data_IF_659542791374
#
_entry.id   IF_659542791374
#
_cell.length_a   1.000
_cell.length_b   1.000
_cell.length_c   1.000
_cell.angle_alpha   90.00
_cell.angle_beta   90.00
_cell.angle_gamma   90.00
#
_symmetry.space_group_name_H-M   'P 1'
#
loop_
_entity.id
_entity.type
_entity.pdbx_description
1 polymer ?
#
# COMPACT_ATOMS: atom_id res chain seq x y z
N UNK A 1 -13.11 8.04 6.29
CA UNK A 1 -13.24 9.29 5.85
C UNK A 1 -11.91 10.05 6.17
N UNK A 2 -11.42 10.78 6.81
CA UNK A 2 -10.35 10.89 7.46
C UNK A 2 -9.37 10.23 7.80
N UNK A 3 -9.33 9.09 8.56
CA UNK A 3 -8.31 8.16 7.99
C UNK A 3 -8.27 7.40 6.59
N UNK A 4 -8.93 7.29 6.02
CA UNK A 4 -8.74 6.50 4.82
C UNK A 4 -7.82 7.22 3.70
N UNK A 5 -8.17 9.35 3.65
CA UNK A 5 -7.90 9.88 3.44
C UNK A 5 -6.16 10.09 3.34
N UNK A 6 -6.01 10.38 4.92
CA UNK A 6 -4.65 10.62 5.36
C UNK A 6 -3.80 9.15 5.27
N UNK A 7 -4.43 7.94 5.28
CA UNK A 7 -3.59 6.57 4.53
C UNK A 7 -3.51 6.76 3.15
N UNK A 8 -4.28 6.98 2.20
CA UNK A 8 -4.21 7.02 0.84
C UNK A 8 -2.64 8.59 0.65
N UNK A 9 -2.75 9.16 1.12
CA UNK A 9 -1.75 10.31 1.05
C UNK A 9 -0.66 9.89 1.69
N UNK A 10 -0.70 8.67 2.66
CA UNK A 10 0.79 8.53 2.63
C UNK A 10 1.25 7.26 2.05
N UNK A 11 0.33 6.69 1.12
CA UNK A 11 0.63 5.74 0.62
C UNK A 11 0.89 6.56 -1.23
N UNK A 12 0.48 7.82 -1.39
CA UNK A 12 0.77 8.53 -2.64
C UNK A 12 2.58 8.69 -2.33
N UNK A 13 2.52 9.30 -1.05
CA UNK A 13 3.94 10.25 -0.64
C UNK A 13 5.38 8.77 -0.69
N UNK A 14 4.73 7.69 0.12
CA UNK A 14 5.74 7.00 -0.35
C UNK A 14 5.96 6.19 -1.71
N UNK A 15 5.48 5.94 -2.25
CA UNK A 15 5.40 5.53 -3.97
C UNK A 15 5.84 6.46 -4.44
N UNK A 16 5.43 8.19 -4.38
CA UNK A 16 6.20 8.88 -5.05
C UNK A 16 7.67 8.93 -4.76
N UNK A 17 7.89 9.12 -3.54
CA UNK A 17 9.55 9.56 -3.32
C UNK A 17 10.86 7.93 -3.54
N UNK A 18 9.65 6.92 -3.59
CA UNK A 18 10.39 5.44 -4.07
C UNK A 18 10.61 5.61 -5.52
N UNK A 19 9.54 6.48 -6.15
CA UNK A 19 9.62 6.02 -7.76
C UNK A 19 9.29 5.10 -8.41
N UNK A 20 9.05 4.93 -9.96
CA UNK A 20 8.57 3.72 -10.18
C UNK A 20 8.84 2.33 -10.44
N UNK A 21 10.66 2.52 -10.01
CA UNK A 21 11.55 1.07 -9.93
C UNK A 21 11.02 0.31 -8.77
N UNK A 22 11.39 1.01 -7.43
CA UNK A 22 11.39 0.59 -6.24
C UNK A 22 9.86 0.37 -5.56
N UNK A 23 10.23 -0.45 -4.57
CA UNK A 23 8.80 -1.00 -4.17
C UNK A 23 8.85 -0.82 -2.40
N UNK A 24 7.83 -0.76 -1.53
CA UNK A 24 7.62 -0.47 -0.50
C UNK A 24 6.64 -1.66 0.25
N UNK A 25 6.58 -1.67 1.60
CA UNK A 25 5.40 -2.84 2.13
C UNK A 25 3.89 -1.77 2.57
N UNK A 26 2.91 -2.38 2.66
CA UNK A 26 1.99 -1.62 3.36
C UNK A 26 2.28 -1.04 4.80
N UNK A 27 2.85 -2.36 5.75
CA UNK A 27 3.36 -1.99 7.06
C UNK A 27 4.30 -0.62 7.27
N UNK A 28 4.76 -0.13 5.62
CA UNK A 28 5.59 1.30 6.43
C UNK A 28 4.72 2.31 6.02
N UNK A 29 3.53 2.25 5.61
CA UNK A 29 2.12 3.14 5.71
C UNK A 29 1.73 3.16 6.88
N UNK A 30 1.35 1.96 7.52
CA UNK A 30 0.75 1.34 8.36
C UNK A 30 1.36 2.08 9.74
N UNK A 31 2.91 2.31 10.09
CA UNK A 31 3.57 2.82 10.84
C UNK A 31 4.13 4.44 10.92
N UNK A 32 3.75 4.78 9.22
CA UNK A 32 3.94 5.90 9.38
C UNK A 32 2.62 6.68 10.01
N UNK A 33 1.23 6.40 9.83
CA UNK A 33 -0.01 6.38 10.36
C UNK A 33 -0.27 6.28 11.81
N UNK A 34 0.13 5.40 12.19
CA UNK A 34 -0.04 5.32 13.73
C UNK A 34 0.87 4.42 14.46
N UNK A 35 2.34 4.97 14.56
CA UNK A 35 3.80 4.16 14.79
C UNK A 35 4.14 3.11 15.79
N UNK A 36 2.83 3.42 17.35
CA UNK A 36 2.59 2.12 18.04
C UNK A 36 1.49 1.18 18.23
N UNK A 37 0.52 1.12 16.87
CA UNK A 37 -0.75 0.77 17.13
C UNK A 37 -0.83 0.50 15.46
N UNK A 38 0.24 0.15 14.83
CA UNK A 38 -0.17 0.36 13.50
C UNK A 38 -0.26 -1.19 12.50
N UNK A 39 -0.15 -1.95 13.74
CA UNK A 39 -0.66 -3.61 13.41
C UNK A 39 -2.18 -3.55 13.68
N UNK A 40 -3.04 -2.68 13.95
CA UNK A 40 -4.69 -2.87 14.09
C UNK A 40 -5.10 -2.00 12.79
N UNK A 41 -4.31 -0.94 12.21
CA UNK A 41 -4.31 -0.14 11.20
C UNK A 41 -3.86 -1.04 9.78
N UNK A 42 -3.21 -2.31 9.43
CA UNK A 42 -3.18 -3.24 8.71
C UNK A 42 -4.19 -3.65 7.47
N UNK A 43 -5.24 -3.71 8.15
CA UNK A 43 -6.56 -4.24 7.36
C UNK A 43 -7.20 -2.49 6.56
N UNK A 44 -7.39 -1.65 7.09
CA UNK A 44 -7.47 -0.62 6.30
C UNK A 44 -6.36 0.12 5.36
N UNK A 45 -5.27 -0.02 5.86
CA UNK A 45 -3.84 -0.10 4.71
C UNK A 45 -4.08 -0.77 3.77
N UNK A 46 -4.45 -1.90 3.61
CA UNK A 46 -4.69 -2.53 2.47
C UNK A 46 -5.62 -2.64 1.51
N UNK A 47 -6.94 -2.45 2.18
CA UNK A 47 -8.04 -1.71 1.66
C UNK A 47 -7.85 -0.29 0.72
N UNK A 48 -7.29 0.48 1.26
CA UNK A 48 -7.02 1.70 0.71
C UNK A 48 -6.08 1.85 -0.26
N UNK A 49 -5.10 0.17 -0.41
CA UNK A 49 -3.94 -0.03 -1.16
C UNK A 49 -5.05 0.30 -2.90
N UNK A 50 -6.27 -0.73 -2.26
CA UNK A 50 -6.74 -1.65 -3.02
C UNK A 50 -7.69 -0.71 -4.27
N UNK A 51 -8.33 0.61 -3.45
CA UNK A 51 -8.30 1.87 -4.03
C UNK A 51 -7.55 2.87 -4.95
N UNK A 52 -6.16 1.93 -4.72
CA UNK A 52 -5.21 2.76 -5.69
C UNK A 52 -4.51 1.76 -6.73
N UNK A 53 -4.65 0.87 -6.58
CA UNK A 53 -4.94 -0.24 -7.28
C UNK A 53 -5.78 -0.32 -8.50
N UNK A 54 -7.19 -0.20 -8.42
CA UNK A 54 -8.24 -0.19 -8.71
C UNK A 54 -8.26 1.50 -9.70
N UNK A 55 -7.82 2.37 -9.11
CA UNK A 55 -7.39 3.64 -10.29
C UNK A 55 -5.84 3.37 -11.20
N UNK A 56 -5.73 2.23 -11.00
CA UNK A 56 -4.29 2.00 -11.99
C UNK A 56 -3.20 3.45 -11.50
N UNK A 57 -2.98 3.27 -10.21
CA UNK A 57 -2.18 4.63 -9.25
C UNK A 57 -0.75 3.32 -9.23
N UNK A 58 -0.92 2.16 -8.56
CA UNK A 58 -0.07 1.15 -7.96
C UNK A 58 -0.29 -0.67 -8.57
N UNK A 59 0.54 -1.51 -8.23
CA UNK A 59 0.25 -2.48 -8.66
C UNK A 59 0.89 -3.04 -7.14
N UNK A 60 0.31 -4.31 -6.80
CA UNK A 60 0.51 -5.84 -6.18
C UNK A 60 1.68 -6.15 -6.72
N UNK A 61 2.47 -6.63 -5.45
CA UNK A 61 3.77 -7.73 -6.26
C UNK A 61 3.78 -9.02 -5.07
N UNK A 62 3.80 -9.48 -5.29
CA UNK A 62 4.32 -10.59 -4.38
C UNK A 62 5.41 -11.83 -4.92
N UNK A 63 6.42 -12.07 -4.18
CA UNK A 63 7.60 -13.19 -4.28
C UNK A 63 8.48 -12.58 -5.23
N UNK A 64 8.40 -11.53 -5.87
CA UNK A 64 9.10 -10.68 -6.91
C UNK A 64 7.98 -10.13 -8.05
N UNK A 65 6.98 -11.12 -8.39
CA UNK A 65 6.33 -10.62 -9.58
C UNK A 65 5.15 -9.84 -9.36
N UNK A 66 4.67 -8.99 -10.08
CA UNK A 66 3.45 -8.37 -10.54
C UNK A 66 2.10 -9.49 -10.37
N UNK A 67 1.64 -9.09 -9.50
CA UNK A 67 0.18 -10.34 -9.33
C UNK A 67 -1.08 -9.12 -9.70
N UNK A 68 -1.51 -9.59 -10.27
CA UNK A 68 -3.35 -9.41 -10.59
C UNK A 68 -4.46 -9.80 -9.67
N UNK A 69 -4.00 -9.15 -8.27
CA UNK A 69 -5.01 -9.51 -7.38
C UNK A 69 -4.80 -7.85 -6.47
N UNK A 70 -5.90 -7.67 -5.67
CA UNK A 70 -5.75 -6.38 -4.98
C UNK A 70 -4.97 -7.08 -3.65
N UNK A 71 -4.44 -6.03 -2.49
CA UNK A 71 -3.75 -6.04 -1.04
C UNK A 71 -4.43 -6.63 0.27
N UNK A 72 -5.44 -6.66 -0.22
CA UNK A 72 -6.49 -7.50 0.72
C UNK A 72 -6.67 -9.49 0.59
N UNK A 73 -6.92 -8.99 -0.83
CA UNK A 73 -6.58 -11.16 -1.28
C UNK A 73 -5.72 -11.18 -1.28
N UNK A 74 -4.44 -10.60 -1.08
CA UNK A 74 -2.85 -11.06 -1.13
C UNK A 74 -2.67 -11.91 0.02
N UNK A 75 -2.17 -13.16 0.25
CA UNK A 75 -1.76 -13.80 1.68
C UNK A 75 -0.45 -13.83 1.95
N UNK A 76 -0.65 -13.09 2.89
CA UNK A 76 1.17 -13.02 3.52
C UNK A 76 1.77 -11.64 3.03
N UNK A 77 3.15 -11.74 2.70
CA UNK A 77 3.85 -10.57 2.97
C UNK A 77 3.56 -10.09 1.38
N UNK A 78 3.47 -9.05 1.09
CA UNK A 78 3.47 -7.94 -0.12
C UNK A 78 4.05 -6.87 -0.88
N UNK A 79 4.31 -6.14 -1.62
CA UNK A 79 4.96 -5.21 -1.84
C UNK A 79 4.17 -4.48 -2.77
N UNK A 80 4.20 -2.94 -2.35
CA UNK A 80 2.93 -2.37 -3.51
C UNK A 80 4.27 -1.34 -4.15
N UNK A 81 4.03 -0.75 -5.82
CA UNK A 81 4.49 -0.20 -6.66
C UNK A 81 4.23 0.95 -7.02
N UNK A 82 4.77 1.80 -7.65
CA UNK A 82 4.10 2.88 -8.19
C UNK A 82 3.93 2.28 -9.80
N UNK A 83 2.90 2.17 -10.48
CA UNK A 83 2.36 2.16 -11.64
C UNK A 83 2.90 3.14 -12.67
N UNK A 84 2.77 4.25 -12.59
CA UNK A 84 2.69 5.46 -13.50
C UNK A 84 3.33 6.99 -12.83
#
# INVERSE_FOLDING_TARGET
METEEKIMQLHRDIASKRGLHATYCPSEVAKAFAPEEWRDYMEIVREVADSLVKKDELVVMQKGDIIEANATEAKGAIRLRLKK
#
